data_IF_473088194039
#
_entry.id   IF_473088194039
#
_cell.length_a   1.000
_cell.length_b   1.000
_cell.length_c   1.000
_cell.angle_alpha   90.00
_cell.angle_beta   90.00
_cell.angle_gamma   90.00
#
_symmetry.space_group_name_H-M   'P 1'
#
loop_
_entity.id
_entity.type
_entity.pdbx_description
1 polymer ?
#
# COMPACT_ATOMS: atom_id res chain seq x y z
N UNK A 1 30.13 3.27 25.14
CA UNK A 1 30.52 3.92 24.07
C UNK A 1 31.06 5.43 24.57
N UNK A 2 32.02 5.39 24.08
CA UNK A 2 32.23 6.92 24.42
C UNK A 2 32.31 8.18 24.07
N UNK A 3 32.02 9.13 24.36
CA UNK A 3 30.80 10.04 24.18
C UNK A 3 31.72 10.47 22.20
N UNK A 4 33.10 10.82 22.33
CA UNK A 4 33.90 10.92 21.05
C UNK A 4 32.90 10.03 19.79
N UNK A 5 33.17 8.73 20.03
CA UNK A 5 32.41 7.76 19.44
C UNK A 5 31.31 7.86 19.00
N UNK A 6 30.70 8.54 19.83
CA UNK A 6 28.90 8.57 19.03
C UNK A 6 28.71 9.93 18.49
N UNK A 7 29.57 11.28 18.47
CA UNK A 7 29.85 11.73 18.05
C UNK A 7 30.08 11.65 16.69
N UNK A 8 30.68 10.87 16.49
CA UNK A 8 31.78 10.79 15.21
C UNK A 8 30.19 9.89 14.07
N UNK A 9 29.51 8.53 14.61
CA UNK A 9 29.14 7.91 14.04
C UNK A 9 27.78 8.95 14.03
N UNK A 10 27.54 9.64 14.33
CA UNK A 10 25.99 10.41 14.47
C UNK A 10 26.41 11.37 13.05
N UNK A 11 27.62 12.05 13.17
CA UNK A 11 28.32 12.99 12.02
C UNK A 11 28.49 12.32 10.85
N UNK A 12 28.63 11.12 10.59
CA UNK A 12 29.01 10.19 9.33
C UNK A 12 27.57 9.71 9.35
N UNK A 13 26.32 10.26 9.86
CA UNK A 13 24.45 9.75 9.10
C UNK A 13 24.86 8.52 9.68
N UNK A 14 25.44 7.64 10.09
CA UNK A 14 25.31 6.10 10.64
C UNK A 14 24.49 5.74 11.57
N UNK A 15 24.32 6.48 12.18
CA UNK A 15 23.15 6.69 13.55
C UNK A 15 22.56 7.94 13.74
N UNK A 16 21.14 7.43 14.26
CA UNK A 16 20.32 8.71 14.90
C UNK A 16 20.71 9.51 16.71
N UNK A 17 20.50 10.46 17.05
CA UNK A 17 21.23 10.89 18.27
C UNK A 17 19.93 10.10 19.46
N UNK A 18 18.34 10.02 19.20
CA UNK A 18 17.63 9.03 19.31
C UNK A 18 17.68 7.45 19.75
N UNK A 19 18.94 6.94 18.60
CA UNK A 19 19.24 5.48 19.02
C UNK A 19 19.60 5.20 20.24
N UNK A 20 19.05 4.10 21.24
CA UNK A 20 19.54 3.66 22.45
C UNK A 20 20.57 2.09 21.92
N UNK A 21 21.40 2.48 22.18
CA UNK A 21 22.36 1.29 21.65
C UNK A 21 23.11 0.73 23.27
N UNK A 22 22.47 -0.63 23.04
CA UNK A 22 23.24 -1.09 24.57
C UNK A 22 23.91 -1.62 24.11
N UNK A 23 24.96 -1.65 25.39
CA UNK A 23 26.34 -1.90 25.35
C UNK A 23 26.94 -2.86 24.36
N UNK A 24 27.51 -3.08 23.58
CA UNK A 24 27.97 -4.46 23.07
C UNK A 24 29.02 -5.10 24.07
N UNK A 25 28.25 -6.53 24.20
CA UNK A 25 29.24 -7.37 24.95
C UNK A 25 30.21 -7.27 24.34
N UNK A 26 31.40 -6.94 24.49
CA UNK A 26 33.09 -7.59 24.05
C UNK A 26 32.99 -8.65 24.42
N UNK A 27 32.60 -9.65 24.32
CA UNK A 27 33.52 -11.06 24.66
C UNK A 27 34.77 -11.78 24.27
N UNK A 28 35.89 -11.83 25.13
CA UNK A 28 37.19 -12.34 24.77
C UNK A 28 37.12 -13.70 24.36
N UNK A 29 35.85 -14.45 24.27
CA UNK A 29 35.85 -15.57 22.79
C UNK A 29 34.98 -15.04 21.87
N UNK A 30 35.31 -16.12 20.97
CA UNK A 30 34.92 -16.10 20.17
C UNK A 30 32.92 -17.06 20.17
N UNK A 31 32.06 -15.96 20.37
CA UNK A 31 31.03 -16.66 20.06
C UNK A 31 30.76 -17.64 19.44
N UNK A 32 29.82 -19.07 20.03
CA UNK A 32 29.55 -20.45 19.67
C UNK A 32 28.84 -19.99 18.00
N UNK A 33 29.29 -20.30 17.02
CA UNK A 33 29.32 -20.22 15.54
C UNK A 33 29.63 -19.20 14.92
N UNK A 34 30.66 -18.54 15.52
CA UNK A 34 31.41 -17.00 14.87
C UNK A 34 32.27 -17.74 13.49
N UNK A 35 32.83 -18.79 13.75
CA UNK A 35 33.78 -19.84 12.41
C UNK A 35 33.34 -19.87 11.29
N UNK A 36 31.33 -20.24 11.75
CA UNK A 36 30.73 -20.57 10.30
C UNK A 36 30.08 -19.96 9.53
N UNK A 37 30.69 -18.24 9.63
CA UNK A 37 30.58 -17.32 8.82
C UNK A 37 31.76 -16.56 7.99
N UNK A 38 32.70 -17.56 7.96
CA UNK A 38 34.04 -17.53 7.20
C UNK A 38 33.80 -17.85 6.43
N UNK A 39 32.93 -18.82 6.27
CA UNK A 39 32.44 -19.97 4.61
C UNK A 39 33.45 -21.12 5.21
N UNK A 40 34.62 -21.00 6.24
CA UNK A 40 35.37 -22.15 6.16
C UNK A 40 34.69 -23.89 6.52
N UNK A 41 33.45 -23.70 6.90
CA UNK A 41 33.01 -25.00 7.67
C UNK A 41 31.39 -24.86 6.77
N UNK A 42 30.89 -26.01 6.41
CA UNK A 42 29.77 -25.86 6.05
C UNK A 42 28.38 -25.38 6.57
N UNK A 43 27.88 -24.72 6.22
CA UNK A 43 26.49 -24.08 6.69
C UNK A 43 25.93 -25.35 7.99
N UNK A 44 25.71 -24.51 9.21
CA UNK A 44 25.18 -26.00 10.04
C UNK A 44 23.92 -25.91 9.71
N UNK A 45 23.59 -27.69 10.14
CA UNK A 45 22.33 -28.35 9.69
C UNK A 45 20.58 -27.98 10.46
N UNK A 46 20.93 -26.45 10.27
CA UNK A 46 19.84 -26.07 11.42
C UNK A 46 18.70 -25.62 9.93
N UNK A 47 18.61 -25.63 8.70
CA UNK A 47 17.75 -25.11 8.18
C UNK A 47 16.73 -26.53 7.72
N UNK A 48 16.73 -27.72 7.56
CA UNK A 48 16.22 -28.46 8.41
C UNK A 48 15.38 -29.10 9.72
N UNK A 49 14.49 -28.34 9.85
CA UNK A 49 13.99 -29.15 11.25
C UNK A 49 13.93 -30.25 11.31
N UNK A 50 14.93 -30.95 12.64
CA UNK A 50 14.52 -31.99 13.20
C UNK A 50 14.52 -33.69 12.36
N UNK A 51 14.88 -34.11 11.14
CA UNK A 51 15.04 -35.55 10.68
C UNK A 51 16.05 -36.02 10.22
N UNK A 52 15.75 -37.41 10.80
CA UNK A 52 17.11 -38.28 10.63
C UNK A 52 16.85 -38.77 9.15
N UNK A 53 16.14 -38.47 8.35
CA UNK A 53 15.52 -39.02 7.15
C UNK A 53 15.98 -38.38 5.57
N UNK A 54 16.53 -36.66 5.72
CA UNK A 54 17.21 -35.55 4.89
C UNK A 54 18.29 -36.17 4.09
N UNK A 55 19.12 -36.77 4.91
CA UNK A 55 20.93 -37.17 4.54
C UNK A 55 20.90 -37.82 3.13
N UNK A 56 19.67 -38.74 3.29
CA UNK A 56 19.52 -40.08 2.44
C UNK A 56 18.59 -39.67 1.01
N UNK A 57 17.92 -38.32 0.77
CA UNK A 57 17.11 -38.19 -0.02
C UNK A 57 18.11 -37.57 -1.25
N UNK A 58 17.64 -38.36 -2.25
CA UNK A 58 17.98 -37.83 -3.52
C UNK A 58 17.36 -36.67 -4.50
N UNK A 59 17.94 -35.93 -4.97
CA UNK A 59 18.15 -34.49 -5.29
C UNK A 59 16.30 -34.45 -6.42
N UNK A 60 16.15 -35.78 -6.58
CA UNK A 60 14.99 -36.20 -7.40
C UNK A 60 13.87 -36.19 -6.05
N UNK A 61 13.96 -36.43 -4.86
CA UNK A 61 13.02 -36.54 -4.14
C UNK A 61 12.62 -35.40 -2.80
N UNK A 62 13.96 -34.10 -2.85
CA UNK A 62 13.80 -32.84 -2.62
C UNK A 62 13.21 -32.11 -3.56
N UNK A 63 13.39 -32.09 -5.27
CA UNK A 63 12.09 -31.61 -6.04
C UNK A 63 10.53 -32.13 -6.33
N UNK A 64 10.67 -33.26 -5.89
CA UNK A 64 9.33 -33.85 -5.69
C UNK A 64 8.67 -33.22 -4.41
N UNK A 65 9.39 -32.88 -2.95
CA UNK A 65 8.89 -32.31 -1.88
C UNK A 65 8.46 -31.37 -1.90
N UNK A 66 9.46 -30.22 -3.08
CA UNK A 66 9.05 -28.88 -2.66
C UNK A 66 8.21 -28.26 -4.27
N UNK A 67 8.03 -29.68 -5.12
CA UNK A 67 6.85 -29.43 -5.92
C UNK A 67 5.50 -29.55 -4.94
N UNK A 68 5.26 -30.62 -4.38
CA UNK A 68 4.72 -30.64 -3.30
C UNK A 68 4.43 -29.83 -2.05
N UNK A 69 5.40 -29.04 -1.77
CA UNK A 69 5.11 -27.94 -1.00
C UNK A 69 4.36 -26.60 -1.61
N UNK A 70 4.94 -26.79 -2.54
CA UNK A 70 4.49 -25.75 -3.23
C UNK A 70 2.53 -25.71 -3.72
N UNK A 71 2.68 -26.76 -4.39
CA UNK A 71 1.30 -26.98 -4.65
C UNK A 71 0.14 -27.03 -3.34
N UNK A 72 0.48 -27.56 -2.42
CA UNK A 72 0.27 -26.97 -1.24
C UNK A 72 -0.13 -25.51 -0.50
N UNK A 73 1.02 -24.87 -1.09
CA UNK A 73 1.01 -23.52 -0.59
C UNK A 73 0.26 -22.69 -1.76
N UNK A 74 0.23 -22.97 -3.16
CA UNK A 74 -0.74 -22.67 -4.10
C UNK A 74 -2.23 -22.63 -3.49
N UNK A 75 -2.75 -24.45 -2.75
CA UNK A 75 -4.00 -24.83 -2.36
C UNK A 75 -4.33 -23.57 -1.38
N UNK A 76 -3.27 -23.42 -0.71
CA UNK A 76 -3.80 -22.83 0.85
C UNK A 76 -4.56 -21.35 0.74
N UNK A 77 -5.24 -21.18 1.30
CA UNK A 77 -5.94 -19.84 1.19
C UNK A 77 -4.81 -18.85 2.41
N UNK A 78 -4.04 -17.91 1.27
CA UNK A 78 -2.99 -16.69 1.72
C UNK A 78 -3.76 -16.19 2.54
N UNK A 79 -3.36 -15.71 4.16
CA UNK A 79 -3.55 -15.35 4.80
C UNK A 79 -4.34 -13.70 3.97
N UNK A 80 -5.66 -13.24 4.33
CA UNK A 80 -6.44 -11.97 3.47
C UNK A 80 -5.24 -11.00 4.31
N UNK A 81 -4.91 -10.00 3.18
CA UNK A 81 -3.74 -8.92 3.63
C UNK A 81 -5.05 -7.82 4.60
N UNK A 82 -5.10 -7.79 5.86
CA UNK A 82 -6.10 -6.53 6.10
C UNK A 82 -5.82 -5.18 5.65
N UNK A 83 -5.85 -5.00 4.66
CA UNK A 83 -5.80 -3.63 4.44
C UNK A 83 -6.66 -3.03 5.11
N UNK A 84 -5.82 -1.86 6.53
CA UNK A 84 -6.98 -0.72 7.22
C UNK A 84 -6.77 0.04 6.13
N UNK A 85 -7.54 1.15 6.59
CA UNK A 85 -7.56 2.88 6.02
C UNK A 85 -6.71 3.04 6.75
N UNK A 86 -6.20 3.42 8.29
CA UNK A 86 -5.04 3.71 9.24
C UNK A 86 -3.49 3.08 8.28
N UNK A 87 -3.38 1.97 7.95
CA UNK A 87 -2.23 1.36 6.99
C UNK A 87 -2.41 2.14 5.75
N UNK A 88 -3.83 2.18 4.73
CA UNK A 88 -3.55 2.80 3.66
C UNK A 88 -2.78 4.47 3.58
N UNK A 89 -3.43 5.26 4.52
CA UNK A 89 -3.18 6.60 4.94
C UNK A 89 -1.56 6.90 5.68
N UNK A 90 -1.04 6.13 5.81
CA UNK A 90 0.24 5.75 6.32
C UNK A 90 0.86 5.81 5.37
N UNK A 91 0.29 4.80 4.36
CA UNK A 91 1.27 4.53 3.49
C UNK A 91 1.78 5.84 2.34
N UNK A 92 0.15 6.95 2.45
CA UNK A 92 0.08 7.82 1.63
C UNK A 92 0.58 8.97 2.61
N UNK A 93 1.20 9.33 3.60
CA UNK A 93 1.50 10.39 3.93
C UNK A 93 2.74 10.09 4.00
N UNK A 94 3.32 8.77 3.74
CA UNK A 94 4.70 8.54 3.61
C UNK A 94 5.44 8.52 1.75
N UNK A 95 4.21 8.36 0.81
CA UNK A 95 4.71 8.96 -0.49
C UNK A 95 4.12 10.53 -0.73
N UNK A 96 3.79 11.19 0.25
CA UNK A 96 3.24 12.46 -0.03
C UNK A 96 4.62 13.18 0.71
N UNK A 97 5.32 12.32 1.45
CA UNK A 97 6.75 13.15 2.03
C UNK A 97 7.82 12.90 1.25
N UNK A 98 7.88 11.73 0.09
CA UNK A 98 8.37 11.38 -1.01
C UNK A 98 8.89 12.40 -2.04
N UNK A 99 7.60 12.56 -2.32
CA UNK A 99 7.40 13.68 -3.97
C UNK A 99 5.91 14.57 -3.29
N UNK A 100 6.38 15.60 -2.54
CA UNK A 100 5.71 16.74 -1.72
C UNK A 100 4.52 17.58 -3.12
N UNK A 101 5.52 17.55 -4.42
CA UNK A 101 5.07 18.24 -5.30
C UNK A 101 4.07 17.87 -6.24
N UNK A 102 3.70 16.67 -6.19
CA UNK A 102 3.11 15.84 -6.58
C UNK A 102 1.21 15.95 -5.87
N UNK A 103 1.33 16.62 -4.80
CA UNK A 103 0.07 16.77 -3.74
C UNK A 103 0.03 17.91 -3.14
N UNK A 104 -1.42 18.17 -3.46
CA UNK A 104 -2.09 19.03 -3.32
C UNK A 104 -2.38 19.53 -1.25
N UNK A 105 -1.96 20.78 -1.06
CA UNK A 105 -2.43 20.97 0.65
C UNK A 105 -3.64 19.95 0.94
N UNK A 106 -3.62 19.67 2.10
CA UNK A 106 -4.72 18.92 3.15
C UNK A 106 -6.04 20.12 2.67
N UNK A 107 -7.13 19.80 2.99
CA UNK A 107 -7.98 20.61 3.72
C UNK A 107 -7.96 20.95 4.80
N UNK A 108 -8.59 22.13 5.06
CA UNK A 108 -8.78 22.49 6.86
C UNK A 108 -10.54 22.25 7.24
N UNK A 109 -10.26 21.69 8.43
CA UNK A 109 -11.24 21.13 9.35
C UNK A 109 -12.47 22.39 8.80
N UNK A 110 -12.45 24.12 8.63
CA UNK A 110 -13.44 24.62 8.27
C UNK A 110 -13.99 24.26 6.93
N UNK A 111 -13.13 24.03 6.11
CA UNK A 111 -13.34 23.72 4.36
C UNK A 111 -14.51 22.30 4.60
N UNK A 112 -14.13 21.48 5.52
CA UNK A 112 -14.40 19.95 5.35
C UNK A 112 -15.92 20.41 6.02
N UNK A 113 -16.27 20.80 6.86
CA UNK A 113 -16.98 21.50 8.04
C UNK A 113 -18.58 22.71 7.16
N UNK A 114 -18.38 22.52 5.97
CA UNK A 114 -18.91 23.58 4.70
C UNK A 114 -19.13 22.45 3.64
N UNK A 115 -18.99 21.39 3.52
CA UNK A 115 -19.07 20.23 2.80
C UNK A 115 -20.60 19.95 2.68
N UNK A 116 -20.97 20.30 1.50
CA UNK A 116 -22.24 20.37 0.82
C UNK A 116 -22.84 18.98 0.36
N UNK A 117 -21.25 18.42 0.17
CA UNK A 117 -21.42 16.73 -0.14
C UNK A 117 -21.29 15.69 1.06
N UNK A 118 -22.01 14.28 1.01
CA UNK A 118 -21.39 13.51 1.57
C UNK A 118 -21.00 12.17 1.08
N UNK A 119 -19.84 12.67 1.97
CA UNK A 119 -18.47 11.79 1.39
C UNK A 119 -18.14 10.72 2.66
N UNK A 120 -18.08 9.45 2.20
CA UNK A 120 -17.63 8.70 3.47
C UNK A 120 -16.69 9.04 4.40
N UNK A 121 -16.64 8.95 5.61
CA UNK A 121 -15.51 9.17 6.54
C UNK A 121 -14.19 9.16 5.71
N UNK A 122 -13.91 8.13 5.49
CA UNK A 122 -12.41 7.39 5.23
C UNK A 122 -12.00 8.23 4.10
N UNK A 123 -13.02 8.67 2.90
CA UNK A 123 -12.21 9.60 2.05
C UNK A 123 -12.14 11.12 2.69
N UNK A 124 -12.73 11.45 3.51
CA UNK A 124 -12.86 12.39 4.50
C UNK A 124 -11.55 12.30 5.19
N UNK A 125 -11.10 11.43 5.65
CA UNK A 125 -9.52 11.48 6.28
C UNK A 125 -8.74 11.25 5.03
N UNK A 126 -8.81 11.04 3.77
CA UNK A 126 -7.90 11.03 2.57
C UNK A 126 -7.80 12.69 2.48
N UNK A 127 -8.83 13.34 2.55
CA UNK A 127 -8.75 14.84 2.26
C UNK A 127 -7.98 16.14 3.14
N UNK A 128 -8.09 15.37 4.72
CA UNK A 128 -6.90 15.55 5.44
C UNK A 128 -5.45 15.67 5.59
N UNK A 129 -5.23 15.00 4.78
CA UNK A 129 -3.84 14.65 3.78
C UNK A 129 -3.64 15.39 2.87
N UNK A 130 -4.18 14.89 1.48
CA UNK A 130 -4.16 15.45 0.54
C UNK A 130 -5.35 15.57 0.10
N UNK A 131 -6.01 17.54 -0.72
CA UNK A 131 -7.10 17.82 -1.25
C UNK A 131 -6.83 17.40 -3.02
N UNK A 132 -6.38 16.35 -3.26
CA UNK A 132 -6.18 16.02 -4.63
C UNK A 132 -4.34 16.45 -5.18
N UNK A 133 -4.22 15.61 -5.99
CA UNK A 133 -3.39 15.42 -6.65
C UNK A 133 -2.85 13.37 -6.69
N UNK A 134 -2.10 13.08 -7.11
CA UNK A 134 -1.71 12.11 -7.94
C UNK A 134 -0.77 11.35 -6.87
N UNK A 135 -1.76 9.73 -6.45
CA UNK A 135 -1.63 8.88 -5.82
C UNK A 135 -0.49 7.86 -6.80
N UNK A 136 -0.78 7.90 -8.23
CA UNK A 136 0.19 7.15 -9.00
C UNK A 136 1.12 8.08 -10.13
N UNK A 137 1.33 7.76 -11.28
CA UNK A 137 1.61 8.60 -12.47
C UNK A 137 0.14 8.30 -13.44
N UNK A 138 -0.86 7.04 -13.02
CA UNK A 138 -1.85 7.02 -14.09
C UNK A 138 -3.03 7.57 -13.26
N UNK A 139 -2.94 7.76 -12.05
CA UNK A 139 -4.02 7.90 -10.84
C UNK A 139 -3.84 9.55 -10.34
N UNK A 140 -4.99 10.32 -10.36
CA UNK A 140 -4.99 11.86 -10.18
C UNK A 140 -6.41 12.09 -9.54
N UNK A 141 -6.66 12.22 -8.07
CA UNK A 141 -7.44 12.84 -7.08
C UNK A 141 -7.62 14.00 -7.43
N UNK A 142 -8.93 14.13 -7.80
CA UNK A 142 -9.75 15.34 -7.80
C UNK A 142 -10.01 16.12 -6.80
N UNK A 143 -9.54 17.60 -6.61
CA UNK A 143 -9.88 18.36 -5.62
C UNK A 143 -11.27 18.44 -5.16
N UNK A 144 -11.30 18.87 -3.82
CA UNK A 144 -12.61 18.70 -3.32
C UNK A 144 -13.18 19.91 -3.41
N UNK A 145 -13.07 21.06 -4.12
CA UNK A 145 -14.15 22.43 -4.76
C UNK A 145 -14.54 21.93 -6.22
N UNK A 146 -14.17 20.68 -6.91
CA UNK A 146 -14.40 20.44 -8.21
C UNK A 146 -15.27 19.10 -8.04
N UNK A 147 -15.38 18.14 -7.25
CA UNK A 147 -15.58 16.91 -7.11
C UNK A 147 -17.08 16.91 -8.01
N UNK A 148 -17.68 18.12 -7.52
CA UNK A 148 -19.18 18.05 -7.85
C UNK A 148 -19.13 18.19 -9.38
N UNK A 149 -18.95 19.39 -9.88
CA UNK A 149 -18.77 19.94 -11.23
C UNK A 149 -18.28 18.29 -11.96
N UNK A 150 -17.13 17.91 -11.47
CA UNK A 150 -16.29 16.13 -12.05
C UNK A 150 -17.04 15.53 -12.33
N UNK A 151 -18.12 15.31 -10.77
CA UNK A 151 -19.04 14.23 -10.89
C UNK A 151 -19.89 14.37 -11.89
N UNK A 152 -20.34 15.54 -11.46
CA UNK A 152 -22.03 15.82 -12.95
C UNK A 152 -21.33 15.70 -14.18
N UNK A 153 -20.21 16.00 -14.98
CA UNK A 153 -19.22 16.05 -16.03
C UNK A 153 -19.79 14.23 -16.33
N UNK A 154 -18.96 13.04 -15.57
CA UNK A 154 -18.59 12.11 -15.52
C UNK A 154 -20.14 11.28 -15.59
N UNK A 155 -21.20 11.16 -14.73
CA UNK A 155 -22.66 11.01 -14.51
C UNK A 155 -23.36 11.01 -16.21
N UNK A 156 -22.50 12.64 -16.56
CA UNK A 156 -23.39 12.62 -17.84
C UNK A 156 -22.37 11.98 -19.06
N UNK A 157 -21.47 12.14 -18.85
CA UNK A 157 -20.96 10.79 -19.90
C UNK A 157 -20.98 9.94 -20.07
N UNK A 158 -21.07 8.85 -18.26
CA UNK A 158 -21.43 7.55 -18.36
C UNK A 158 -22.84 7.63 -18.79
N UNK A 159 -23.79 7.86 -18.60
CA UNK A 159 -24.78 8.30 -19.10
C UNK A 159 -25.30 7.92 -20.74
N UNK A 160 -24.83 8.82 -21.30
CA UNK A 160 -24.01 8.68 -22.89
C UNK A 160 -23.86 7.69 -23.57
N UNK A 161 -22.77 6.56 -22.54
CA UNK A 161 -22.44 5.52 -22.68
C UNK A 161 -23.64 4.15 -22.58
N UNK A 162 -23.82 4.56 -21.05
CA UNK A 162 -24.79 3.38 -21.11
C UNK A 162 -26.05 4.16 -19.81
N UNK A 163 -27.43 4.10 -20.63
CA UNK A 163 -28.66 4.50 -20.22
C UNK A 163 -28.85 4.05 -18.52
N UNK A 164 -28.03 2.96 -18.35
CA UNK A 164 -28.27 2.58 -16.85
C UNK A 164 -27.45 2.64 -15.88
N UNK A 165 -26.50 3.58 -16.41
CA UNK A 165 -25.47 4.38 -15.18
C UNK A 165 -26.20 4.74 -13.69
N UNK A 166 -25.37 4.72 -13.04
CA UNK A 166 -25.81 4.49 -11.88
C UNK A 166 -25.89 6.27 -11.19
N UNK A 167 -27.20 6.96 -10.99
CA UNK A 167 -26.51 8.28 -10.32
C UNK A 167 -26.57 8.08 -8.99
N UNK A 168 -25.71 7.09 -8.19
CA UNK A 168 -25.22 7.01 -6.90
C UNK A 168 -24.25 7.03 -6.69
N UNK A 169 -23.45 7.54 -7.74
CA UNK A 169 -22.14 7.71 -7.73
C UNK A 169 -21.27 9.43 -7.45
N UNK A 170 -20.24 8.89 -7.25
CA UNK A 170 -19.62 10.57 -7.09
C UNK A 170 -18.00 10.09 -7.38
N UNK A 171 -17.85 10.69 -8.61
CA UNK A 171 -16.24 10.72 -9.06
C UNK A 171 -15.34 11.68 -8.69
N UNK A 172 -14.50 10.66 -8.09
CA UNK A 172 -13.40 11.65 -7.45
C UNK A 172 -11.84 11.15 -7.73
N UNK A 173 -11.61 10.63 -8.71
CA UNK A 173 -10.19 10.55 -9.33
C UNK A 173 -10.66 10.49 -10.69
N UNK A 174 -9.17 10.95 -11.46
CA UNK A 174 -9.17 10.47 -12.92
C UNK A 174 -7.88 9.65 -13.70
N UNK A 175 -7.94 8.53 -14.46
CA UNK A 175 -6.94 8.43 -15.05
C UNK A 175 -5.92 8.67 -15.71
N UNK A 176 -5.10 9.04 -16.47
CA UNK A 176 -4.14 9.85 -17.11
C UNK A 176 -4.64 9.43 -19.20
N UNK A 177 -5.60 7.98 -19.02
CA UNK A 177 -5.73 8.00 -20.36
C UNK A 177 -7.28 8.06 -20.24
N UNK A 178 -8.05 8.81 -19.69
CA UNK A 178 -9.70 9.22 -19.82
C UNK A 178 -10.38 8.44 -18.89
N UNK A 179 -10.10 6.86 -18.34
CA UNK A 179 -10.93 6.68 -17.23
C UNK A 179 -11.04 7.01 -15.88
N UNK A 180 -11.94 6.93 -15.08
CA UNK A 180 -12.38 7.58 -13.68
C UNK A 180 -12.65 6.80 -13.10
N UNK A 181 -12.66 7.11 -11.65
CA UNK A 181 -13.36 6.22 -10.05
C UNK A 181 -14.18 7.35 -9.69
N UNK A 182 -14.95 6.04 -9.50
CA UNK A 182 -16.40 6.77 -8.64
C UNK A 182 -16.22 5.82 -7.00
N UNK A 183 -16.86 6.79 -6.21
CA UNK A 183 -17.71 5.62 -4.67
C UNK A 183 -18.82 5.83 -5.06
N UNK A 184 -19.18 5.06 -4.85
CA UNK A 184 -20.57 3.70 -5.16
C UNK A 184 -21.38 4.14 -3.46
N UNK A 185 -22.03 4.97 -3.59
CA UNK A 185 -22.75 5.74 -1.95
C UNK A 185 -23.78 4.85 -1.90
N UNK A 186 -23.88 4.42 -0.75
CA UNK A 186 -25.12 3.56 -0.54
C UNK A 186 -25.61 3.80 0.33
N UNK A 187 -27.55 4.17 0.85
CA UNK A 187 -28.35 4.33 2.37
C UNK A 187 -27.20 4.41 3.26
N UNK A 188 -26.54 3.87 3.37
CA UNK A 188 -25.49 3.16 4.83
C UNK A 188 -24.28 3.53 4.84
N UNK A 189 -24.01 4.03 3.63
CA UNK A 189 -22.30 4.89 3.32
C UNK A 189 -21.86 5.62 4.19
N UNK A 190 -22.12 5.60 5.46
CA UNK A 190 -21.36 6.62 6.52
C UNK A 190 -19.69 6.09 6.75
N UNK A 191 -19.27 5.36 6.73
CA UNK A 191 -17.76 4.82 7.32
C UNK A 191 -16.79 4.81 5.94
N UNK A 192 -17.06 4.03 4.88
CA UNK A 192 -16.54 3.60 3.85
C UNK A 192 -17.79 3.07 2.72
N UNK A 193 -17.11 3.09 1.44
CA UNK A 193 -17.76 2.81 0.55
C UNK A 193 -17.19 2.02 -0.78
N UNK A 194 -17.25 1.47 -1.65
CA UNK A 194 -16.64 0.53 -2.77
C UNK A 194 -16.43 1.73 -3.50
N UNK A 195 -15.05 1.46 -3.95
CA UNK A 195 -14.49 2.13 -5.00
C UNK A 195 -14.67 1.19 -6.52
N UNK A 196 -15.41 1.99 -7.80
CA UNK A 196 -15.13 2.23 -9.14
C UNK A 196 -14.36 2.56 -10.18
N UNK A 197 -13.69 1.54 -11.19
CA UNK A 197 -12.94 2.01 -12.19
C UNK A 197 -13.71 1.78 -13.03
N UNK A 198 -14.39 3.36 -14.30
CA UNK A 198 -15.06 3.44 -15.09
C UNK A 198 -14.67 3.42 -16.14
N UNK A 199 -14.60 2.68 -17.62
CA UNK A 199 -13.80 3.06 -18.51
C UNK A 199 -14.29 4.01 -19.19
N UNK A 200 -13.65 5.25 -19.96
CA UNK A 200 -13.74 6.05 -20.94
C UNK A 200 -14.95 5.46 -22.30
N UNK A 201 -14.39 4.39 -22.55
CA UNK A 201 -14.44 3.58 -23.51
C UNK A 201 -16.16 3.39 -23.50
N UNK A 202 -16.82 3.20 -22.87
CA UNK A 202 -17.76 2.05 -22.99
C UNK A 202 -18.65 2.25 -21.36
N UNK A 203 -18.20 3.23 -20.91
CA UNK A 203 -18.67 3.47 -18.99
C UNK A 203 -18.98 2.18 -18.23
N UNK A 204 -18.15 1.30 -18.42
CA UNK A 204 -18.67 -0.40 -18.59
C UNK A 204 -17.62 -0.59 -16.59
N UNK A 205 -18.35 -0.88 -15.74
CA UNK A 205 -16.88 -1.12 -14.78
C UNK A 205 -15.79 -1.76 -15.22
N UNK A 206 -14.58 -1.78 -14.94
CA UNK A 206 -13.73 -2.56 -15.40
C UNK A 206 -12.48 -3.42 -14.09
N UNK A 207 -13.11 -2.49 -13.25
CA UNK A 207 -12.18 -2.81 -11.49
C UNK A 207 -13.13 -2.17 -10.68
N UNK A 208 -13.18 -2.93 -9.17
CA UNK A 208 -13.89 -2.79 -8.13
C UNK A 208 -12.97 -3.25 -6.80
N UNK A 209 -12.79 -2.10 -5.83
CA UNK A 209 -12.14 -2.06 -4.71
C UNK A 209 -13.17 -2.28 -3.52
N UNK A 210 -13.45 -3.08 -3.04
CA UNK A 210 -14.47 -3.32 -1.62
C UNK A 210 -14.29 -2.02 -0.62
N UNK A 211 -13.03 -0.92 -0.37
CA UNK A 211 -13.54 0.33 0.22
C UNK A 211 -12.41 0.74 -0.27
N UNK A 212 -11.99 1.90 0.57
CA UNK A 212 -11.45 2.97 0.09
C UNK A 212 -9.68 2.89 0.30
N UNK A 213 -10.16 2.09 1.66
CA UNK A 213 -8.36 1.34 1.84
C UNK A 213 -7.51 0.63 1.28
N UNK A 214 -8.60 -0.17 0.26
CA UNK A 214 -8.14 -1.23 -1.08
C UNK A 214 -7.44 -0.14 -1.89
N UNK A 215 -8.46 0.91 -2.25
CA UNK A 215 -8.26 1.81 -3.43
C UNK A 215 -6.53 2.39 -3.26
N UNK A 216 -6.84 3.22 -2.31
CA UNK A 216 -5.30 3.62 -2.03
C UNK A 216 -4.04 2.82 -1.73
N UNK A 217 -3.85 1.92 -1.45
CA UNK A 217 -3.10 0.37 -1.36
C UNK A 217 -2.88 0.35 -3.00
N UNK A 218 -3.87 0.14 -3.55
CA UNK A 218 -3.27 -0.66 -4.84
C UNK A 218 -3.03 0.37 -5.95
N UNK A 219 -3.50 1.69 -5.86
CA UNK A 219 -3.28 2.75 -6.48
C UNK A 219 -1.45 2.94 -6.02
N UNK A 220 -0.91 3.08 -4.91
CA UNK A 220 0.18 3.37 -4.20
C UNK A 220 1.37 2.16 -4.94
N UNK A 221 1.23 1.39 -4.74
CA UNK A 221 1.79 0.25 -5.06
C UNK A 221 1.37 -1.37 -5.59
N UNK A 222 0.70 -1.07 -6.55
CA UNK A 222 0.75 -1.63 -7.94
C UNK A 222 1.42 -1.07 -9.05
N UNK A 223 0.89 0.71 -9.47
CA UNK A 223 1.70 1.27 -10.21
C UNK A 223 3.11 0.95 -9.80
N UNK A 224 4.06 0.96 -8.81
CA UNK A 224 5.45 0.85 -8.90
C UNK A 224 5.82 -0.72 -9.18
N UNK A 225 5.34 -1.29 -9.75
CA UNK A 225 5.85 -2.70 -10.00
C UNK A 225 5.50 -3.03 -11.21
N UNK A 226 5.47 -2.01 -12.25
CA UNK A 226 5.24 -2.10 -13.40
C UNK A 226 6.49 -1.74 -14.26
N UNK A 227 7.54 -2.03 -13.91
CA UNK A 227 8.76 -1.27 -14.64
C UNK A 227 9.84 -2.58 -14.49
#
# INVERSE_FOLDING_TARGET
>A
MSKRAKEVLISNRLTSPHDKFEPIQIVDELPEGALQLDGSEPPPDFYYGSRRDIGDLSFSEIKAIHLREKEVYNQTEKPKQLITIKHALTLLNREKKKRPEDFCKRLSHKELSTAVIKLPVNWLELLKITNGGYLSLSCSIVPFQTIMSFSADKLKEGQELDELYPDNRISVAERGDGDWYDLVLNDDTIEDCPVVQVTHEGGEIIREWKGIAFFIYDMILEDDNSY
#
